data_IF_202653508283
#
_entry.id   IF_202653508283
#
_cell.length_a   1.000
_cell.length_b   1.000
_cell.length_c   1.000
_cell.angle_alpha   90.00
_cell.angle_beta   90.00
_cell.angle_gamma   90.00
#
_symmetry.space_group_name_H-M   'P 1'
#
loop_
_entity.id
_entity.type
_entity.pdbx_description
1 polymer ?
#
# COMPACT_ATOMS: atom_id res chain seq x y z
N UNK A 1 14.03 -7.92 -13.65
CA UNK A 1 13.89 -6.92 -14.38
C UNK A 1 12.54 -7.20 -15.27
N UNK A 2 11.35 -7.25 -14.56
CA UNK A 2 10.00 -7.58 -15.28
C UNK A 2 9.54 -5.65 -15.82
N UNK A 3 8.99 -5.99 -16.84
CA UNK A 3 8.84 -4.61 -17.77
C UNK A 3 7.58 -4.31 -17.13
N UNK A 4 6.95 -4.78 -16.37
CA UNK A 4 6.13 -4.01 -15.55
C UNK A 4 6.70 -3.24 -14.13
N UNK A 5 7.99 -3.34 -13.52
CA UNK A 5 8.39 -2.32 -12.61
C UNK A 5 9.23 -0.98 -13.41
N UNK A 6 9.55 -1.18 -14.65
CA UNK A 6 9.59 -0.16 -15.02
C UNK A 6 8.46 1.10 -15.37
N UNK A 7 7.41 0.01 -15.75
CA UNK A 7 6.35 1.20 -16.25
C UNK A 7 5.84 1.50 -14.90
N UNK A 8 5.81 0.92 -13.53
CA UNK A 8 5.25 1.77 -12.06
C UNK A 8 6.08 2.62 -11.73
N UNK A 9 7.64 2.14 -11.95
CA UNK A 9 8.89 3.23 -11.46
C UNK A 9 8.45 4.72 -12.26
N UNK A 10 8.35 4.30 -13.74
CA UNK A 10 8.16 5.51 -14.24
C UNK A 10 6.27 6.77 -14.36
N UNK A 11 5.91 5.74 -13.32
CA UNK A 11 4.52 6.42 -13.01
C UNK A 11 3.89 6.65 -14.18
N UNK A 12 4.00 5.59 -15.01
CA UNK A 12 3.15 5.97 -16.49
C UNK A 12 1.76 4.67 -16.02
N UNK A 13 0.67 5.72 -15.56
CA UNK A 13 -0.42 4.37 -14.83
C UNK A 13 -1.32 4.33 -15.77
N UNK A 14 -1.25 4.66 -17.23
CA UNK A 14 -1.76 3.93 -18.74
C UNK A 14 -1.08 2.79 -18.62
N UNK A 15 0.16 2.74 -19.09
CA UNK A 15 1.48 1.63 -19.50
C UNK A 15 1.11 0.40 -18.29
N UNK A 16 0.81 0.96 -16.87
CA UNK A 16 0.90 -0.03 -16.23
C UNK A 16 -0.18 -0.78 -16.06
N UNK A 17 -1.67 -0.20 -15.90
CA UNK A 17 -2.76 -0.79 -16.26
C UNK A 17 -2.94 -1.61 -17.80
N UNK A 18 -2.62 -1.34 -18.90
CA UNK A 18 -2.50 -2.18 -20.12
C UNK A 18 -1.44 -3.50 -20.15
N UNK A 19 -0.75 -2.92 -19.01
CA UNK A 19 0.34 -4.65 -19.06
C UNK A 19 -0.28 -5.53 -17.61
N UNK A 20 -1.28 -4.68 -17.44
CA UNK A 20 -2.10 -5.67 -16.22
C UNK A 20 -3.27 -6.35 -17.09
N UNK A 21 -4.10 -5.53 -18.15
CA UNK A 21 -5.22 -5.42 -18.56
C UNK A 21 -4.38 -6.88 -19.29
N UNK A 22 -3.41 -6.98 -19.88
CA UNK A 22 -3.12 -7.59 -20.93
C UNK A 22 -2.19 -8.94 -20.82
N UNK A 23 -1.56 -9.14 -19.43
CA UNK A 23 -1.30 -10.21 -18.73
C UNK A 23 -2.12 -10.90 -17.33
N UNK A 24 -3.15 -11.41 -17.52
CA UNK A 24 -3.86 -12.44 -16.78
C UNK A 24 -2.97 -12.98 -15.85
N UNK A 25 -1.87 -13.28 -15.44
CA UNK A 25 -1.16 -13.91 -14.46
C UNK A 25 -1.48 -13.27 -13.05
N UNK A 26 -1.33 -14.32 -11.90
CA UNK A 26 -1.08 -14.32 -10.38
C UNK A 26 0.44 -13.45 -10.67
N UNK A 27 1.02 -12.25 -10.62
CA UNK A 27 2.24 -11.59 -10.76
C UNK A 27 2.64 -12.01 -9.27
N UNK A 28 2.80 -12.97 -8.82
CA UNK A 28 4.15 -13.36 -7.73
C UNK A 28 5.15 -13.45 -7.53
N UNK A 29 5.77 -12.20 -7.67
CA UNK A 29 7.15 -12.01 -7.71
C UNK A 29 7.91 -12.26 -6.19
N UNK A 30 8.67 -13.40 -6.61
CA UNK A 30 9.53 -13.56 -5.61
C UNK A 30 11.27 -14.53 -6.35
N UNK A 31 11.85 -13.01 -6.27
CA UNK A 31 13.46 -13.45 -5.18
C UNK A 31 13.84 -12.96 -4.88
N UNK A 32 14.77 -12.86 -4.04
CA UNK A 32 16.02 -11.54 -3.35
C UNK A 32 15.39 -10.61 -2.39
N UNK A 33 14.54 -10.91 -1.50
CA UNK A 33 14.90 -9.84 -0.50
C UNK A 33 14.22 -8.24 -0.51
N UNK A 34 14.05 -8.10 -1.41
CA UNK A 34 13.60 -6.68 -1.83
C UNK A 34 12.76 -6.40 -3.23
N UNK A 35 12.10 -6.98 -3.60
CA UNK A 35 10.81 -7.07 -4.55
C UNK A 35 9.85 -5.83 -3.99
N UNK A 36 9.44 -4.96 -3.46
CA UNK A 36 8.58 -3.78 -2.98
C UNK A 36 7.11 -4.11 -3.96
N UNK A 37 6.25 -4.77 -3.50
CA UNK A 37 5.12 -4.99 -4.43
C UNK A 37 4.64 -3.89 -4.73
N UNK A 38 3.95 -3.66 -6.06
CA UNK A 38 3.20 -2.37 -6.70
C UNK A 38 2.53 -1.76 -5.53
N UNK A 39 1.48 -2.30 -5.10
CA UNK A 39 0.86 -1.38 -4.16
C UNK A 39 2.01 -0.80 -3.07
N UNK A 40 2.40 -1.72 -2.23
CA UNK A 40 3.27 -0.87 -1.19
C UNK A 40 4.56 0.60 -1.79
N UNK A 41 4.44 0.22 -3.46
CA UNK A 41 5.58 1.56 -3.89
C UNK A 41 4.55 2.49 -4.05
N UNK A 42 3.13 2.41 -4.65
CA UNK A 42 2.21 3.38 -4.92
C UNK A 42 1.93 4.13 -3.77
N UNK A 43 1.59 2.79 -2.54
CA UNK A 43 1.22 3.33 -1.12
C UNK A 43 2.29 4.56 -0.77
N UNK A 44 3.45 3.93 -0.92
CA UNK A 44 4.90 4.75 -0.19
C UNK A 44 4.98 6.18 -1.04
N UNK A 45 4.62 6.39 -1.94
CA UNK A 45 4.53 7.42 -3.13
C UNK A 45 3.53 8.19 -3.18
N UNK A 46 2.36 7.89 -2.66
CA UNK A 46 1.14 8.58 -2.54
C UNK A 46 0.09 8.52 -3.54
N UNK A 47 0.18 7.60 -4.30
CA UNK A 47 -0.37 8.12 -5.97
C UNK A 47 -1.43 6.88 -5.89
N UNK A 48 -2.62 7.79 -4.99
CA UNK A 48 -4.04 7.11 -5.20
C UNK A 48 -4.10 6.48 -6.58
N UNK A 49 -4.14 7.01 -7.24
CA UNK A 49 -4.87 6.44 -8.87
C UNK A 49 -4.40 5.47 -9.23
N UNK A 50 -2.93 5.12 -8.90
CA UNK A 50 -2.52 3.83 -8.75
C UNK A 50 -2.79 2.43 -7.92
N UNK A 51 -2.71 3.33 -6.40
CA UNK A 51 -3.40 2.50 -5.53
C UNK A 51 -5.22 2.05 -5.86
N UNK A 52 -5.96 2.85 -6.18
CA UNK A 52 -7.11 2.22 -6.28
C UNK A 52 -7.08 1.40 -7.42
N UNK A 53 -6.68 1.52 -8.73
CA UNK A 53 -6.49 0.57 -9.69
C UNK A 53 -6.02 -0.81 -9.17
N UNK A 54 -4.56 -0.65 -8.65
CA UNK A 54 -3.99 -1.84 -7.88
C UNK A 54 -5.48 -2.80 -7.02
N UNK A 55 -6.29 -1.93 -6.00
CA UNK A 55 -6.87 -2.63 -5.38
C UNK A 55 -8.13 -3.27 -5.87
N UNK A 56 -8.32 -2.94 -6.99
CA UNK A 56 -9.68 -3.63 -7.87
C UNK A 56 -8.87 -4.71 -8.53
N UNK A 57 -7.57 -4.76 -8.46
CA UNK A 57 -6.84 -6.21 -8.77
C UNK A 57 -6.46 -7.28 -8.20
N UNK A 58 -6.35 -8.00 -7.65
CA UNK A 58 -5.71 -9.27 -7.23
C UNK A 58 -4.23 -8.88 -6.91
N UNK A 59 -3.71 -8.32 -6.00
CA UNK A 59 -2.73 -7.80 -5.52
C UNK A 59 -2.01 -8.42 -4.06
N UNK A 60 -2.02 -9.76 -3.91
CA UNK A 60 -1.63 -10.55 -3.11
C UNK A 60 -2.23 -10.74 -1.64
N UNK A 61 -3.19 -10.22 -1.61
CA UNK A 61 -4.24 -10.43 -0.41
C UNK A 61 -3.49 -9.37 0.76
N UNK A 62 -4.28 -9.56 1.55
CA UNK A 62 -4.49 -8.45 3.10
C UNK A 62 -2.95 -8.44 3.88
N UNK A 63 -2.13 -9.33 3.59
CA UNK A 63 -0.50 -9.33 4.08
C UNK A 63 -0.12 -7.80 3.39
N UNK A 64 -0.25 -7.73 1.98
CA UNK A 64 0.47 -6.74 1.30
C UNK A 64 -0.32 -5.49 1.32
N UNK A 65 -1.74 -5.79 1.61
CA UNK A 65 -2.44 -4.56 2.11
C UNK A 65 -2.17 -3.65 3.43
N UNK A 66 -1.25 -5.14 3.80
CA UNK A 66 -0.89 -4.44 5.32
C UNK A 66 0.17 -3.62 5.35
N UNK A 67 0.99 -3.92 4.50
CA UNK A 67 2.29 -3.78 3.75
C UNK A 67 2.30 -2.18 3.32
N UNK A 68 1.21 -2.26 2.24
CA UNK A 68 1.27 -1.14 2.09
C UNK A 68 0.20 0.53 2.68
N UNK A 69 -0.53 0.07 3.68
CA UNK A 69 -1.02 1.07 5.02
C UNK A 69 0.41 1.26 5.67
N UNK A 70 1.55 0.46 5.99
CA UNK A 70 2.92 0.56 6.64
C UNK A 70 3.53 1.49 6.13
N UNK A 71 3.36 1.35 4.89
CA UNK A 71 4.24 2.26 3.88
C UNK A 71 4.05 4.00 3.49
N UNK A 72 2.36 3.66 3.51
CA UNK A 72 1.96 5.42 3.42
C UNK A 72 1.63 5.54 4.79
N UNK A 73 1.30 5.23 5.73
CA UNK A 73 1.55 6.07 6.92
C UNK A 73 3.11 6.59 7.69
N UNK A 74 4.22 5.43 7.48
CA UNK A 74 5.86 6.11 7.33
C UNK A 74 5.56 6.95 6.63
N UNK A 75 4.95 7.49 5.44
CA UNK A 75 5.60 8.11 4.41
C UNK A 75 4.63 9.33 4.55
N UNK A 76 3.10 9.48 5.73
CA UNK A 76 2.36 10.33 5.58
C UNK A 76 1.13 10.83 4.74
N UNK A 77 1.34 9.36 3.83
CA UNK A 77 -0.07 9.44 2.93
C UNK A 77 -1.25 9.29 3.24
N UNK A 78 -1.93 10.36 3.78
CA UNK A 78 -2.92 10.23 4.67
C UNK A 78 -4.21 9.88 3.86
N UNK A 79 -4.16 10.48 2.83
CA UNK A 79 -5.11 10.17 0.96
C UNK A 79 -5.16 8.70 0.98
N UNK A 80 -4.09 8.32 0.39
CA UNK A 80 -3.85 6.61 0.22
C UNK A 80 -4.06 5.85 1.31
N UNK A 81 -4.13 6.19 2.72
CA UNK A 81 -4.40 5.37 3.62
C UNK A 81 -5.66 5.14 3.74
N UNK A 82 -6.72 6.62 3.40
CA UNK A 82 -8.29 6.18 3.41
C UNK A 82 -8.67 5.30 2.23
N UNK A 83 -7.91 5.65 1.50
CA UNK A 83 -8.36 4.44 0.06
C UNK A 83 -8.14 2.99 0.94
N UNK A 84 -7.23 2.46 0.89
CA UNK A 84 -6.60 1.08 1.54
C UNK A 84 -7.38 1.25 2.78
N UNK A 85 -7.95 2.01 3.90
CA UNK A 85 -8.90 1.78 4.66
C UNK A 85 -10.11 1.12 4.74
N UNK A 86 -10.69 2.27 3.33
CA UNK A 86 -11.98 2.29 2.65
C UNK A 86 -11.80 0.71 2.06
N UNK A 87 -11.31 0.07 1.23
CA UNK A 87 -11.07 -1.24 0.58
C UNK A 87 -11.10 -2.30 1.62
N UNK A 88 -10.33 -2.44 3.06
CA UNK A 88 -10.61 -3.45 3.41
C UNK A 88 -10.56 -2.91 5.04
N UNK A 89 -11.95 -2.98 5.57
CA UNK A 89 -12.52 -2.62 6.63
C UNK A 89 -11.38 -3.23 7.91
N UNK A 90 -10.69 -4.26 7.65
CA UNK A 90 -10.08 -5.32 8.70
C UNK A 90 -8.70 -4.83 8.67
N UNK A 91 -8.03 -3.78 7.25
CA UNK A 91 -7.03 -3.76 7.58
C UNK A 91 -6.37 -2.52 8.99
N UNK A 92 -7.43 -2.23 9.43
CA UNK A 92 -6.69 -1.71 10.87
C UNK A 92 -6.42 -2.26 11.65
N UNK A 93 -7.25 -3.03 11.89
CA UNK A 93 -6.90 -4.32 12.79
C UNK A 93 -5.37 -4.95 12.54
N UNK A 94 -5.50 -5.85 11.46
CA UNK A 94 -4.07 -5.91 11.27
C UNK A 94 -2.80 -5.69 10.97
N UNK A 95 -2.98 -4.49 10.25
CA UNK A 95 -1.42 -3.67 9.58
C UNK A 95 -1.78 -1.93 10.62
N UNK A 96 -3.36 -1.73 11.11
CA UNK A 96 -2.97 -0.70 12.07
C UNK A 96 -1.83 -0.26 13.39
N UNK A 97 -1.37 -1.86 14.09
CA UNK A 97 -0.74 -0.92 14.67
C UNK A 97 0.79 -1.04 14.67
N UNK A 98 1.08 -1.66 13.21
CA UNK A 98 2.71 -1.58 12.58
C UNK A 98 2.47 -0.25 12.22
N UNK A 99 1.91 0.45 11.77
CA UNK A 99 1.24 1.57 10.56
C UNK A 99 1.86 2.49 11.66
N UNK A 100 1.06 2.82 12.77
CA UNK A 100 0.69 3.88 14.20
C UNK A 100 2.14 4.12 14.28
N UNK A 101 2.87 2.69 14.46
CA UNK A 101 4.14 3.23 15.12
C UNK A 101 5.40 3.40 13.99
N UNK A 102 5.07 3.56 12.96
CA UNK A 102 5.85 4.04 11.92
C UNK A 102 5.59 5.36 11.51
N UNK A 103 4.47 5.87 11.19
CA UNK A 103 3.66 7.02 11.41
C UNK A 103 4.41 8.00 12.88
N UNK A 104 4.46 7.71 13.87
CA UNK A 104 4.59 8.13 14.93
C UNK A 104 6.73 7.98 14.85
N UNK A 105 7.02 7.10 14.81
CA UNK A 105 8.46 6.94 14.55
C UNK A 105 9.31 7.59 13.26
N UNK A 106 8.52 8.22 12.77
CA UNK A 106 9.15 9.19 11.23
C UNK A 106 7.95 10.73 11.86
N UNK A 107 7.34 11.04 12.42
CA UNK A 107 6.83 12.35 13.14
C UNK A 107 5.62 12.25 11.88
N UNK A 108 4.95 11.76 11.78
CA UNK A 108 3.80 11.83 10.94
C UNK A 108 2.72 11.65 11.65
N UNK A 109 2.07 13.37 12.54
CA UNK A 109 1.47 13.45 12.89
C UNK A 109 0.15 13.34 12.53
N UNK A 110 -0.19 13.32 11.26
CA UNK A 110 -1.77 13.72 10.56
C UNK A 110 -2.08 12.17 10.24
N UNK A 111 -0.70 11.25 10.09
CA UNK A 111 -0.92 10.07 9.74
C UNK A 111 -1.73 8.97 11.14
N UNK A 112 -0.96 9.41 11.66
CA UNK A 112 -1.13 9.03 13.44
C UNK A 112 -2.15 9.24 14.15
N UNK A 113 -2.62 10.56 13.94
CA UNK A 113 -3.90 11.05 13.91
C UNK A 113 -5.17 9.97 13.40
N UNK A 114 -5.03 10.17 12.47
CA UNK A 114 -6.24 9.32 11.57
C UNK A 114 -6.05 7.94 11.59
N UNK A 115 -4.83 6.98 12.18
CA UNK A 115 -4.94 5.71 12.06
C UNK A 115 -5.71 5.52 13.79
N UNK A 116 -5.42 6.46 15.10
CA UNK A 116 -5.94 6.56 16.05
C UNK A 116 -7.59 6.47 16.31
N UNK A 117 -8.09 7.52 15.27
CA UNK A 117 -9.53 7.66 14.62
C UNK A 117 -10.40 6.73 13.58
N UNK A 118 -9.13 6.00 13.18
CA UNK A 118 -9.98 4.46 12.56
C UNK A 118 -10.19 3.64 13.27
N UNK A 119 -9.72 3.76 14.83
CA UNK A 119 -9.34 2.88 15.52
C UNK A 119 -8.27 1.64 15.72
N UNK A 120 -6.97 2.08 15.29
CA UNK A 120 -5.64 1.28 15.04
C UNK A 120 -5.47 0.65 16.64
N UNK A 121 -4.76 -0.07 16.61
CA UNK A 121 -3.89 -0.71 18.35
C UNK A 121 -3.51 0.11 18.79
N UNK A 122 -3.38 0.25 20.02
CA UNK A 122 -2.22 1.37 20.22
C UNK A 122 -1.45 0.68 21.21
N UNK A 123 -1.26 -0.97 21.24
CA UNK A 123 -0.29 -2.05 21.73
C UNK A 123 -0.50 -3.56 21.06
N UNK A 124 0.72 -3.79 21.31
CA UNK A 124 0.58 -5.69 20.62
C UNK A 124 0.00 -5.99 21.90
N UNK A 125 -1.38 -5.95 21.46
CA UNK A 125 -2.16 -6.77 22.09
C UNK A 125 -2.32 -8.28 21.39
#
# INVERSE_FOLDING_TARGET
MTPLIYAAVSRDVKLTALILDNIGEEIKLGESSTETNLLIGAAASGDGEMVSILLERDHGGLEIEADSLHAAAGSGRTETMNLLLAHNVDLIHKGGYRALELACARGQREAAAMLVEAGAPTGRG
#
